data_IF_679982809175
#
_entry.id   IF_679982809175
#
_cell.length_a   1.000
_cell.length_b   1.000
_cell.length_c   1.000
_cell.angle_alpha   90.00
_cell.angle_beta   90.00
_cell.angle_gamma   90.00
#
_symmetry.space_group_name_H-M   'P 1'
#
loop_
_entity.id
_entity.type
_entity.pdbx_description
1 polymer ?
#
# COMPACT_ATOMS: atom_id res chain seq x y z
N UNK A 1 4.06 16.40 0.73
CA UNK A 1 2.99 15.05 0.99
C UNK A 1 3.62 13.83 1.94
N UNK A 2 2.90 13.58 2.70
CA UNK A 2 3.21 12.48 4.21
C UNK A 2 3.36 11.37 3.45
N UNK A 3 4.13 10.77 3.77
CA UNK A 3 5.37 9.70 3.52
C UNK A 3 4.82 9.05 5.21
N UNK A 4 3.94 8.01 5.29
CA UNK A 4 3.83 7.86 6.54
C UNK A 4 3.99 6.25 6.86
N UNK A 5 4.39 5.56 7.44
CA UNK A 5 4.15 4.13 7.49
C UNK A 5 3.38 3.97 9.05
N UNK A 6 2.47 3.11 8.40
CA UNK A 6 1.78 2.76 9.25
C UNK A 6 1.96 0.82 9.88
N UNK A 7 1.72 0.68 10.74
CA UNK A 7 1.86 -0.25 12.01
C UNK A 7 0.92 -1.15 12.73
N UNK A 8 -0.42 -0.12 12.58
CA UNK A 8 -1.27 -0.45 13.76
C UNK A 8 -2.87 -0.81 12.96
N UNK A 9 -3.84 -1.57 13.37
CA UNK A 9 -5.09 -1.26 12.70
C UNK A 9 -5.61 0.22 13.00
N UNK A 10 -5.42 0.60 14.09
CA UNK A 10 -5.90 2.19 14.56
C UNK A 10 -5.55 2.91 13.50
N UNK A 11 -4.08 3.32 13.55
CA UNK A 11 -3.70 3.91 12.07
C UNK A 11 -4.30 3.61 10.69
N UNK A 12 -4.29 2.12 10.35
CA UNK A 12 -5.01 2.13 8.95
C UNK A 12 -6.72 2.59 9.37
N UNK A 13 -7.16 2.14 10.19
CA UNK A 13 -8.34 3.07 10.32
C UNK A 13 -8.60 4.79 10.32
N UNK A 14 -7.75 5.56 10.83
CA UNK A 14 -7.44 6.54 10.10
C UNK A 14 -7.16 7.25 9.44
N UNK A 15 -6.41 6.28 8.38
CA UNK A 15 -6.60 6.44 7.21
C UNK A 15 -7.55 6.59 6.43
N UNK A 16 -7.83 5.36 6.04
CA UNK A 16 -9.63 5.17 5.86
C UNK A 16 -10.69 6.71 6.46
N UNK A 17 -10.81 6.63 7.55
CA UNK A 17 -11.57 8.16 7.94
C UNK A 17 -10.78 9.99 7.19
N UNK A 18 -9.89 9.47 7.17
CA UNK A 18 -9.23 10.63 6.94
C UNK A 18 -9.28 11.01 5.37
N UNK A 19 -9.10 9.83 4.41
CA UNK A 19 -8.70 10.04 2.94
C UNK A 19 -9.40 9.26 2.30
N UNK A 20 -10.71 9.90 1.63
CA UNK A 20 -11.32 9.39 0.69
C UNK A 20 -10.60 8.71 -0.36
N UNK A 21 -9.40 8.85 -0.67
CA UNK A 21 -8.35 8.05 -1.84
C UNK A 21 -7.32 8.03 -1.42
N UNK A 22 -6.64 6.68 -0.98
CA UNK A 22 -4.98 6.80 -1.20
C UNK A 22 -4.50 5.71 -1.40
N UNK A 23 -3.38 5.37 -1.44
CA UNK A 23 -2.33 3.82 -2.18
C UNK A 23 -1.66 3.80 -0.96
N UNK A 24 -1.70 2.05 -0.52
CA UNK A 24 -0.71 1.64 0.21
C UNK A 24 0.06 0.64 -0.08
N UNK A 25 1.13 0.33 0.35
CA UNK A 25 2.27 -0.66 0.62
C UNK A 25 2.31 -1.53 1.44
N UNK A 26 2.47 -2.68 1.08
CA UNK A 26 2.66 -3.77 1.45
C UNK A 26 3.99 -4.41 1.45
N UNK A 27 4.97 -3.63 2.21
CA UNK A 27 7.02 -3.54 2.12
C UNK A 27 6.85 -5.06 2.50
N UNK A 28 7.91 -5.56 2.39
CA UNK A 28 8.54 -6.85 2.81
C UNK A 28 10.24 -6.46 2.58
N UNK A 29 10.57 -6.33 3.92
CA UNK A 29 12.22 -5.66 4.33
C UNK A 29 12.96 -6.88 4.44
N UNK A 30 12.84 -7.73 4.29
CA UNK A 30 13.77 -8.80 3.66
C UNK A 30 13.58 -9.75 2.12
N UNK A 31 12.68 -9.03 1.03
CA UNK A 31 12.62 -9.63 -0.03
C UNK A 31 12.97 -8.61 -1.17
N UNK A 32 14.35 -9.41 -1.85
CA UNK A 32 14.89 -7.98 -2.77
C UNK A 32 13.77 -7.95 -4.26
N UNK A 33 12.78 -8.43 -4.43
CA UNK A 33 11.65 -8.52 -5.50
C UNK A 33 10.67 -7.17 -4.64
N UNK A 34 10.69 -7.03 -3.27
CA UNK A 34 9.63 -6.20 -2.88
C UNK A 34 10.22 -4.78 -3.02
N UNK A 35 12.12 -4.46 -2.41
CA UNK A 35 12.87 -3.90 -2.98
C UNK A 35 12.32 -2.98 -4.19
N UNK A 36 12.29 -3.88 -5.32
CA UNK A 36 11.96 -3.19 -6.56
C UNK A 36 10.89 -2.85 -6.49
N UNK A 37 9.64 -3.03 -6.04
CA UNK A 37 8.71 -2.92 -6.10
C UNK A 37 8.47 -1.64 -5.34
N UNK A 38 8.82 -1.27 -4.18
CA UNK A 38 9.14 -0.08 -3.57
C UNK A 38 9.66 1.36 -4.20
N UNK A 39 10.91 0.72 -5.07
CA UNK A 39 11.38 1.61 -5.57
C UNK A 39 10.39 2.04 -7.17
N UNK A 40 9.58 1.54 -7.29
CA UNK A 40 8.55 2.05 -7.85
C UNK A 40 7.50 2.77 -7.59
N UNK A 41 7.02 2.52 -6.32
CA UNK A 41 6.22 3.30 -5.55
C UNK A 41 6.80 4.49 -4.78
N UNK A 42 7.87 4.75 -4.91
CA UNK A 42 8.31 6.04 -4.38
C UNK A 42 8.80 7.11 -5.60
N UNK A 43 8.80 6.00 -7.35
CA UNK A 43 8.54 6.83 -7.97
C UNK A 43 7.08 7.31 -8.50
N UNK A 44 6.35 7.04 -7.98
CA UNK A 44 4.82 7.07 -8.36
C UNK A 44 4.83 7.66 -7.18
N UNK A 45 4.88 8.19 -5.90
CA UNK A 45 4.88 8.92 -4.96
C UNK A 45 5.57 10.57 -5.12
N UNK A 46 6.08 10.64 -6.00
CA UNK A 46 6.50 11.72 -6.51
C UNK A 46 5.84 12.56 -7.81
N UNK A 47 4.77 11.60 -8.45
CA UNK A 47 4.40 12.55 -9.29
C UNK A 47 3.01 12.00 -9.02
N UNK A 48 2.35 11.74 -7.92
CA UNK A 48 1.01 11.70 -7.76
C UNK A 48 0.63 12.74 -6.72
N UNK A 49 -0.57 13.21 -6.67
CA UNK A 49 -1.46 14.14 -5.54
C UNK A 49 -1.94 13.25 -4.30
N UNK A 50 -2.06 11.90 -4.93
CA UNK A 50 -2.88 10.93 -4.40
C UNK A 50 -1.93 10.53 -2.45
N UNK A 51 -2.31 10.82 -1.57
CA UNK A 51 -2.07 10.43 -0.56
C UNK A 51 -1.26 9.24 -0.90
N UNK A 52 0.14 8.72 -0.30
CA UNK A 52 0.78 7.14 -0.25
C UNK A 52 1.27 6.61 1.06
N UNK A 53 0.79 5.49 1.35
CA UNK A 53 1.13 4.94 2.63
C UNK A 53 1.85 3.74 2.70
N UNK A 54 2.57 3.43 3.75
CA UNK A 54 3.45 2.03 3.67
C UNK A 54 2.86 1.26 5.04
N UNK A 55 3.44 0.14 5.27
CA UNK A 55 3.77 -0.75 5.88
C UNK A 55 4.74 -1.95 5.39
N UNK A 56 5.47 -2.03 6.53
CA UNK A 56 6.65 -3.45 6.71
C UNK A 56 6.02 -4.31 7.18
N UNK A 57 5.92 -5.43 6.37
CA UNK A 57 5.20 -6.79 6.60
C UNK A 57 5.85 -7.34 7.93
N UNK A 58 7.14 -7.38 7.86
CA UNK A 58 7.87 -7.75 9.57
C UNK A 58 7.41 -7.43 10.66
N UNK A 59 7.41 -6.10 10.47
CA UNK A 59 6.91 -4.98 12.13
C UNK A 59 5.73 -5.17 11.80
N UNK A 60 4.88 -4.92 10.89
CA UNK A 60 2.79 -4.95 11.12
C UNK A 60 2.40 -6.22 10.77
N UNK A 61 2.80 -7.32 11.03
CA UNK A 61 2.15 -8.74 10.74
C UNK A 61 0.67 -8.19 11.01
N UNK A 62 0.17 -8.04 12.22
CA UNK A 62 -1.35 -8.10 12.29
C UNK A 62 -1.88 -7.39 11.64
N UNK A 63 -1.24 -5.84 11.28
CA UNK A 63 -1.87 -5.26 10.77
C UNK A 63 -2.26 -5.41 8.93
N UNK A 64 -1.28 -5.82 8.25
CA UNK A 64 -0.58 -6.72 7.31
C UNK A 64 -1.82 -7.99 7.06
N UNK A 65 -2.48 -8.90 7.85
CA UNK A 65 -3.47 -9.68 7.71
C UNK A 65 -4.91 -9.00 7.97
N UNK A 66 -5.02 -7.98 8.54
CA UNK A 66 -6.05 -7.53 8.96
C UNK A 66 -6.21 -6.76 7.52
N UNK A 67 -5.61 -6.09 6.82
CA UNK A 67 -6.26 -5.71 5.55
C UNK A 67 -6.60 -6.73 4.81
N UNK A 68 -5.99 -7.85 5.13
CA UNK A 68 -6.32 -8.96 4.04
C UNK A 68 -7.78 -9.27 4.19
N UNK A 69 -8.20 -9.27 5.64
CA UNK A 69 -9.51 -10.01 5.65
C UNK A 69 -10.32 -8.93 5.68
N UNK A 70 -9.91 -7.70 5.69
CA UNK A 70 -11.03 -6.51 6.06
C UNK A 70 -11.25 -6.30 4.33
N UNK A 71 -10.49 -6.67 3.00
CA UNK A 71 -10.53 -6.45 1.90
C UNK A 71 -11.44 -7.81 1.20
N UNK A 72 -10.51 -8.57 1.65
CA UNK A 72 -11.32 -10.02 1.44
C UNK A 72 -9.86 -10.47 0.08
N UNK A 73 -8.86 -9.30 -0.45
CA UNK A 73 -8.01 -9.71 -1.20
C UNK A 73 -6.83 -10.39 -0.48
N UNK A 74 -6.44 -11.33 -1.30
CA UNK A 74 -5.11 -12.45 -0.19
C UNK A 74 -4.07 -11.34 -0.04
N UNK A 75 -3.40 -11.75 1.07
CA UNK A 75 -2.15 -10.81 1.05
C UNK A 75 -1.19 -11.27 0.22
N UNK A 76 -0.57 -10.87 0.02
CA UNK A 76 0.87 -10.87 -1.15
C UNK A 76 1.60 -9.74 -0.17
N UNK A 77 3.32 -9.88 -1.16
CA UNK A 77 4.30 -8.93 -0.95
C UNK A 77 5.47 -9.26 -1.64
N UNK A 78 6.16 -7.95 -2.59
CA UNK A 78 5.25 -6.69 -2.17
C UNK A 78 3.51 -6.71 -3.16
N UNK A 79 3.00 -6.00 -2.26
CA UNK A 79 1.68 -5.83 -3.01
C UNK A 79 0.92 -4.28 -2.55
N UNK A 80 0.36 -3.24 -3.44
CA UNK A 80 -0.19 -2.24 -3.66
C UNK A 80 -1.59 -2.26 -3.77
N UNK A 81 -2.27 -1.74 -3.21
CA UNK A 81 -3.36 -1.36 -3.28
C UNK A 81 -3.97 0.48 -3.23
N UNK A 82 -5.09 0.46 -3.91
CA UNK A 82 -5.47 1.74 -4.21
C UNK A 82 -7.14 1.62 -3.53
N UNK A 83 -7.61 2.25 -2.12
CA UNK A 83 -8.33 2.76 -1.76
C UNK A 83 -9.34 4.19 -1.90
N UNK A 84 -10.44 3.89 -2.53
CA UNK A 84 -11.49 5.06 -2.58
C UNK A 84 -12.70 4.45 -1.99
N UNK A 85 -13.05 5.68 -1.38
CA UNK A 85 -14.48 5.87 -0.23
C UNK A 85 -14.45 4.16 0.86
N UNK A 86 -13.32 4.40 1.50
CA UNK A 86 -13.16 3.03 2.49
C UNK A 86 -13.13 1.66 1.68
N UNK A 87 -13.02 2.00 0.63
CA UNK A 87 -12.91 0.01 -0.64
C UNK A 87 -12.01 0.24 -1.33
N UNK A 88 -11.28 -1.51 -1.41
CA UNK A 88 -10.33 -1.54 -2.14
C UNK A 88 -10.80 -1.85 -3.76
N UNK A 89 -10.26 -0.53 -4.11
CA UNK A 89 -11.04 -0.74 -6.18
C UNK A 89 -10.08 -1.25 -6.58
N UNK A 90 -8.53 -1.53 -6.42
CA UNK A 90 -7.74 -1.69 -7.47
C UNK A 90 -6.41 -2.86 -6.49
N UNK A 91 -5.76 -3.40 -6.65
CA UNK A 91 -4.50 -3.82 -5.99
C UNK A 91 -3.86 -4.73 -6.92
N UNK A 92 -2.54 -5.35 -7.03
CA UNK A 92 -1.63 -5.24 -7.66
C UNK A 92 0.12 -5.89 -6.93
N UNK A 93 0.86 -6.53 -7.29
CA UNK A 93 1.87 -7.48 -6.46
C UNK A 93 2.98 -7.77 -7.16
N UNK A 94 4.48 -7.67 -6.48
CA UNK A 94 5.36 -8.02 -7.41
C UNK A 94 5.81 -7.61 -8.31
N UNK A 95 6.14 -7.81 -9.55
CA UNK A 95 6.59 -7.27 -10.69
C UNK A 95 5.56 -6.26 -11.22
N UNK A 96 4.47 -6.51 -11.25
CA UNK A 96 3.64 -5.79 -11.85
C UNK A 96 3.11 -4.55 -10.98
N UNK A 97 3.89 -4.45 -10.26
CA UNK A 97 3.66 -2.73 -9.57
C UNK A 97 4.91 -1.61 -9.87
N UNK A 98 4.67 -1.35 -11.21
CA UNK A 98 5.14 0.18 -11.67
C UNK A 98 4.83 1.03 -11.72
N UNK A 99 5.55 2.14 -11.91
CA UNK A 99 5.26 3.75 -11.76
C UNK A 99 4.05 4.17 -12.42
N UNK A 100 4.59 3.48 -13.60
CA UNK A 100 3.66 3.21 -15.01
C UNK A 100 2.25 3.46 -15.26
N UNK A 101 2.22 2.00 -14.10
CA UNK A 101 0.71 1.33 -14.45
C UNK A 101 0.31 2.62 -12.90
N UNK A 102 0.57 2.66 -11.75
CA UNK A 102 -0.07 3.37 -10.66
C UNK A 102 -0.25 4.77 -11.22
N UNK A 103 0.39 5.25 -12.13
CA UNK A 103 0.53 6.89 -12.70
C UNK A 103 -0.95 6.48 -13.88
N UNK A 104 -1.61 5.68 -13.93
CA UNK A 104 -2.72 5.52 -14.77
C UNK A 104 -4.10 5.31 -14.04
N UNK A 105 -3.56 5.13 -12.76
CA UNK A 105 -5.29 4.70 -12.02
C UNK A 105 -5.50 6.26 -11.47
#
# INVERSE_FOLDING_TARGET
MSHEVIKTKEEFVQVLEQYGEFFLLKHSLTCPISGLAQEQYQRFMKETDVPCFSLYVQEARELSNHIADFTGIRHESPQVLQFKEGEAVWHDSHSAITSEKLNQL
#
